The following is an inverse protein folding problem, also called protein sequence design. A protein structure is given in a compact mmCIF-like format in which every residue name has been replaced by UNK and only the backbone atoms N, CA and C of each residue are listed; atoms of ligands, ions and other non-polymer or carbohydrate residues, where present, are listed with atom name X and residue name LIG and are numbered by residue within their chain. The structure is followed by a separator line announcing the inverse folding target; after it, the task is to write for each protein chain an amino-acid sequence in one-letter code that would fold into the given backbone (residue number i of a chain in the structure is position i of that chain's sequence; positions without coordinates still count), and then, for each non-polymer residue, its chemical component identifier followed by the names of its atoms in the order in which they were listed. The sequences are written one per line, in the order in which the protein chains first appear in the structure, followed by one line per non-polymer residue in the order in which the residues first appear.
data_IF_120171757642
#
_entry.id   IF_120171757642
#
_cell.length_a   1.000
_cell.length_b   1.000
_cell.length_c   1.000
_cell.angle_alpha   90.00
_cell.angle_beta   90.00
_cell.angle_gamma   90.00
#
_symmetry.space_group_name_H-M   'P 1'
#
loop_
_entity.id
_entity.type
_entity.pdbx_description
1 polymer ?
#
# COMPACT_ATOMS: atom_id res chain seq x y z
N UNK A 1 18.36 -40.73 -26.21
CA UNK A 1 19.02 -39.17 -26.02
C UNK A 1 20.46 -39.68 -25.56
N UNK A 2 20.89 -38.17 -25.82
CA UNK A 2 22.46 -38.17 -25.27
C UNK A 2 22.41 -37.82 -23.49
N UNK A 3 23.35 -38.27 -22.76
CA UNK A 3 22.75 -38.11 -21.39
C UNK A 3 23.42 -36.80 -20.74
N UNK A 4 23.90 -35.49 -21.79
CA UNK A 4 24.01 -34.36 -21.30
C UNK A 4 21.98 -33.63 -21.72
N UNK A 5 21.67 -34.16 -22.49
CA UNK A 5 19.82 -33.57 -22.94
C UNK A 5 19.35 -34.21 -21.81
N UNK A 6 19.68 -35.50 -21.01
CA UNK A 6 18.91 -36.03 -20.11
C UNK A 6 19.44 -35.31 -18.55
N UNK A 7 20.53 -34.91 -18.44
CA UNK A 7 20.48 -33.82 -17.45
C UNK A 7 19.56 -32.62 -17.30
N UNK A 8 19.57 -32.33 -18.66
CA UNK A 8 18.60 -30.76 -18.75
C UNK A 8 17.80 -31.09 -18.39
N UNK A 9 16.94 -32.50 -18.82
CA UNK A 9 15.21 -32.79 -18.57
C UNK A 9 15.20 -33.39 -16.95
N UNK A 10 16.44 -33.76 -16.02
CA UNK A 10 16.79 -34.44 -14.63
C UNK A 10 16.08 -33.24 -14.15
N UNK A 11 16.85 -32.01 -14.40
CA UNK A 11 16.52 -30.63 -13.82
C UNK A 11 14.94 -29.91 -13.84
N UNK A 12 14.62 -30.20 -14.90
CA UNK A 12 13.09 -30.09 -14.85
C UNK A 12 12.25 -30.97 -14.62
N UNK A 13 12.54 -32.22 -15.21
CA UNK A 13 11.59 -33.68 -14.13
C UNK A 13 11.64 -33.07 -12.66
N UNK A 14 12.59 -32.73 -12.03
CA UNK A 14 12.64 -32.36 -10.37
C UNK A 14 11.65 -30.76 -9.74
N UNK A 15 11.13 -29.79 -11.08
CA UNK A 15 11.06 -29.17 -11.02
C UNK A 15 9.47 -28.75 -11.15
N UNK A 16 9.17 -30.10 -11.84
CA UNK A 16 7.65 -29.95 -12.63
C UNK A 16 7.70 -29.48 -13.82
N UNK A 17 8.88 -29.43 -14.71
CA UNK A 17 8.21 -28.19 -15.50
C UNK A 17 8.28 -28.94 -17.07
N UNK A 18 8.30 -30.52 -16.67
CA UNK A 18 8.30 -31.13 -18.46
C UNK A 18 7.12 -31.52 -18.87
N UNK A 19 6.69 -31.50 -19.92
CA UNK A 19 5.93 -31.85 -20.67
C UNK A 19 5.74 -33.14 -20.65
N UNK A 20 3.94 -34.12 -20.95
CA UNK A 20 4.11 -35.55 -20.97
C UNK A 20 5.07 -36.18 -22.31
N UNK A 21 5.64 -35.65 -22.69
CA UNK A 21 6.47 -36.51 -24.03
C UNK A 21 7.98 -36.72 -23.64
N UNK A 22 8.29 -35.72 -22.65
CA UNK A 22 9.68 -35.06 -22.11
C UNK A 22 9.80 -35.63 -21.18
N UNK A 23 8.98 -36.35 -19.99
CA UNK A 23 8.57 -36.93 -19.31
C UNK A 23 9.09 -38.64 -19.58
N UNK A 24 8.50 -38.80 -20.77
CA UNK A 24 8.52 -40.46 -21.17
C UNK A 24 9.74 -40.34 -21.81
N UNK A 25 10.58 -39.77 -22.50
CA UNK A 25 11.97 -39.32 -22.92
C UNK A 25 12.74 -39.59 -21.92
N UNK A 26 12.89 -38.60 -20.89
CA UNK A 26 13.51 -38.74 -19.66
C UNK A 26 13.62 -40.17 -19.25
N UNK A 27 12.18 -40.80 -18.64
CA UNK A 27 12.54 -41.96 -18.27
C UNK A 27 12.74 -43.18 -18.82
N UNK A 28 12.75 -43.17 -20.12
CA UNK A 28 13.50 -44.10 -20.78
C UNK A 28 14.57 -44.28 -20.98
N UNK A 29 15.34 -42.97 -20.89
CA UNK A 29 16.96 -42.91 -20.97
C UNK A 29 17.45 -42.75 -19.56
N UNK A 30 16.50 -42.48 -18.37
CA UNK A 30 17.12 -43.17 -17.12
C UNK A 30 16.96 -44.71 -16.66
N UNK A 31 15.97 -45.42 -17.33
CA UNK A 31 16.29 -47.17 -18.04
C UNK A 31 17.20 -47.46 -18.16
N UNK A 32 17.78 -47.10 -19.35
CA UNK A 32 18.80 -47.03 -19.78
C UNK A 32 19.68 -47.01 -19.92
N UNK A 33 19.99 -45.71 -18.99
CA UNK A 33 21.57 -46.02 -18.98
C UNK A 33 22.25 -45.61 -18.08
N UNK A 34 23.34 -46.50 -17.60
CA UNK A 34 23.66 -46.58 -15.98
C UNK A 34 24.43 -45.53 -15.18
N UNK A 35 24.93 -44.49 -16.19
CA UNK A 35 25.74 -43.11 -15.85
C UNK A 35 24.51 -42.23 -15.01
N UNK A 36 23.48 -41.85 -15.90
CA UNK A 36 22.87 -41.02 -15.49
C UNK A 36 21.50 -41.76 -14.46
N UNK A 37 21.35 -43.02 -14.06
CA UNK A 37 20.81 -43.55 -12.92
C UNK A 37 21.64 -43.37 -11.65
N UNK A 38 23.05 -43.53 -11.48
CA UNK A 38 24.03 -43.34 -10.99
C UNK A 38 23.55 -41.80 -10.06
N UNK A 39 23.78 -40.88 -11.30
CA UNK A 39 23.57 -39.02 -10.82
C UNK A 39 22.06 -38.71 -10.55
N UNK A 40 21.11 -39.68 -10.39
CA UNK A 40 19.56 -39.05 -9.77
C UNK A 40 19.77 -39.26 -8.52
N UNK A 41 20.35 -40.24 -7.64
CA UNK A 41 20.50 -39.53 -6.46
C UNK A 41 20.75 -38.04 -5.83
N UNK A 42 22.04 -37.63 -6.31
CA UNK A 42 22.32 -36.95 -6.22
C UNK A 42 21.93 -35.33 -6.33
N UNK A 43 21.15 -35.47 -7.70
CA UNK A 43 20.15 -34.47 -8.10
C UNK A 43 18.95 -34.36 -7.16
N UNK A 44 18.26 -36.01 -6.53
CA UNK A 44 16.95 -35.71 -5.89
C UNK A 44 18.00 -35.24 -4.21
N UNK A 45 18.95 -35.57 -3.70
CA UNK A 45 19.25 -35.15 -2.25
C UNK A 45 19.56 -33.43 -2.37
N UNK A 46 19.86 -32.93 -3.74
CA UNK A 46 19.81 -31.25 -3.75
C UNK A 46 18.48 -30.71 -3.56
N UNK A 47 17.51 -31.40 -4.02
CA UNK A 47 16.11 -30.87 -3.99
C UNK A 47 15.60 -31.25 -2.03
N UNK A 48 15.45 -32.32 -2.03
CA UNK A 48 15.13 -31.92 -0.74
C UNK A 48 16.34 -31.34 0.59
N UNK A 49 17.37 -31.29 0.08
CA UNK A 49 18.49 -29.92 0.51
C UNK A 49 17.45 -28.80 0.86
N UNK A 50 17.27 -28.18 -0.63
CA UNK A 50 17.14 -26.58 -0.74
C UNK A 50 15.39 -26.70 -0.03
N UNK A 51 14.47 -27.63 0.09
CA UNK A 51 13.23 -27.70 0.79
C UNK A 51 13.32 -27.24 1.85
N UNK A 52 14.36 -27.79 2.73
CA UNK A 52 15.32 -27.81 3.77
C UNK A 52 15.11 -26.13 3.97
N UNK A 53 15.93 -25.95 3.85
CA UNK A 53 15.87 -24.31 3.60
C UNK A 53 14.32 -23.86 4.07
N UNK A 54 14.47 -23.53 5.39
CA UNK A 54 13.33 -22.08 5.66
C UNK A 54 13.72 -21.03 5.40
N UNK A 55 13.18 -19.94 4.52
CA UNK A 55 13.22 -18.56 4.34
C UNK A 55 13.24 -18.23 6.21
N UNK A 56 14.04 -17.26 6.52
CA UNK A 56 13.96 -16.64 7.80
C UNK A 56 12.86 -15.73 7.94
N UNK A 57 12.04 -15.60 8.31
CA UNK A 57 10.76 -14.93 8.47
C UNK A 57 11.58 -13.75 9.32
N UNK A 58 11.29 -12.32 8.44
CA UNK A 58 11.77 -10.91 8.95
C UNK A 58 11.25 -11.10 10.37
N UNK A 59 11.52 -10.62 11.15
CA UNK A 59 11.69 -10.63 13.02
C UNK A 59 10.08 -9.64 12.88
N UNK A 60 9.43 -9.30 13.59
CA UNK A 60 7.64 -9.08 13.56
C UNK A 60 7.54 -7.42 13.89
N UNK A 61 8.40 -6.78 14.56
CA UNK A 61 9.40 -5.58 14.89
C UNK A 61 9.11 -4.79 13.29
N UNK A 62 9.72 -5.59 12.06
CA UNK A 62 9.61 -4.90 10.97
C UNK A 62 8.80 -4.63 10.64
N UNK A 63 7.77 -5.59 10.83
CA UNK A 63 6.21 -5.45 10.34
C UNK A 63 5.68 -3.76 10.88
N UNK A 64 5.55 -4.03 12.15
CA UNK A 64 5.28 -2.84 12.84
C UNK A 64 5.48 -1.12 12.61
N UNK A 65 6.84 -0.87 12.38
CA UNK A 65 7.22 0.27 11.88
C UNK A 65 6.91 0.68 10.50
N UNK A 66 6.48 -0.44 9.67
CA UNK A 66 5.67 -0.03 8.21
C UNK A 66 4.79 -0.09 8.21
N UNK A 67 3.90 -0.47 8.86
CA UNK A 67 2.52 -0.04 9.16
C UNK A 67 2.04 0.95 10.19
N UNK A 68 2.79 1.70 11.14
CA UNK A 68 2.74 2.73 12.06
C UNK A 68 3.25 4.03 10.58
N UNK A 69 4.19 3.70 9.92
CA UNK A 69 4.77 4.90 8.69
C UNK A 69 3.65 5.12 7.62
N UNK A 70 2.66 3.82 7.25
CA UNK A 70 1.47 4.14 6.40
C UNK A 70 0.17 4.45 7.04
N UNK A 71 -0.03 3.57 7.84
CA UNK A 71 -1.64 4.14 8.47
C UNK A 71 -1.77 5.93 8.75
N UNK A 72 -0.70 6.35 9.45
CA UNK A 72 -0.60 7.44 9.89
C UNK A 72 -0.60 8.39 8.88
N UNK A 73 -0.01 7.86 7.82
CA UNK A 73 0.03 8.79 6.70
C UNK A 73 -0.75 9.28 6.06
N UNK A 74 -1.78 7.62 5.98
CA UNK A 74 -3.10 7.87 5.07
C UNK A 74 -4.21 8.52 5.49
N UNK A 75 -4.83 7.95 7.36
CA UNK A 75 -5.51 8.83 8.06
C UNK A 75 -5.31 10.32 8.21
N UNK A 76 -4.18 10.45 7.85
CA UNK A 76 -3.77 11.70 8.18
C UNK A 76 -4.24 12.90 6.80
N UNK A 77 -3.81 12.00 6.17
CA UNK A 77 -4.14 12.61 4.58
C UNK A 77 -5.50 12.86 4.32
N UNK A 78 -6.11 11.56 4.33
CA UNK A 78 -7.85 11.71 3.88
C UNK A 78 -9.28 12.23 5.14
N UNK A 79 -8.16 12.74 5.96
CA UNK A 79 -8.92 13.11 7.23
C UNK A 79 -9.05 14.58 6.81
N UNK A 80 -8.08 15.20 6.34
CA UNK A 80 -7.46 16.04 5.48
C UNK A 80 -9.04 16.84 4.59
N UNK A 81 -8.73 15.61 3.58
CA UNK A 81 -9.45 15.78 2.49
C UNK A 81 -11.06 16.23 2.58
N UNK A 82 -11.44 14.85 3.33
CA UNK A 82 -12.73 14.63 3.98
C UNK A 82 -12.99 16.24 4.94
N UNK A 83 -12.07 16.42 5.81
CA UNK A 83 -12.56 18.03 6.82
C UNK A 83 -12.60 19.02 5.27
N UNK A 84 -11.78 19.21 5.16
CA UNK A 84 -11.97 20.22 4.01
C UNK A 84 -13.33 20.56 3.04
N UNK A 85 -13.72 19.62 2.29
CA UNK A 85 -14.71 18.99 1.82
C UNK A 85 -15.72 19.74 2.66
N UNK A 86 -15.87 18.84 3.82
CA UNK A 86 -17.07 19.29 4.45
C UNK A 86 -17.00 20.78 5.13
N UNK A 87 -16.10 20.60 5.11
CA UNK A 87 -16.22 22.62 5.56
C UNK A 87 -16.30 23.62 4.38
N UNK A 88 -15.87 23.36 3.21
CA UNK A 88 -16.60 23.86 2.07
C UNK A 88 -17.85 23.81 1.97
N UNK A 89 -18.79 22.77 2.12
CA UNK A 89 -20.30 22.41 1.89
C UNK A 89 -20.88 22.87 2.74
N UNK A 90 -20.39 22.98 4.02
CA UNK A 90 -20.90 23.81 5.40
C UNK A 90 -21.02 25.39 5.07
N UNK A 91 -19.96 25.87 4.61
CA UNK A 91 -19.59 27.56 3.89
C UNK A 91 -20.19 28.18 3.46
N UNK A 92 -20.63 27.03 1.81
CA UNK A 92 -21.18 27.18 0.59
C UNK A 92 -22.84 27.48 1.14
N UNK A 93 -22.86 26.27 1.96
CA UNK A 93 -24.41 26.08 2.12
C UNK A 93 -24.84 27.61 3.49
N UNK A 94 -24.15 27.87 4.76
CA UNK A 94 -24.27 28.91 5.28
C UNK A 94 -24.21 30.20 4.63
N UNK A 95 -23.41 30.62 3.28
CA UNK A 95 -23.52 31.51 2.50
C UNK A 95 -24.69 31.73 1.53
N UNK A 96 -25.05 30.71 1.66
CA UNK A 96 -26.47 30.87 0.22
C UNK A 96 -27.26 31.41 1.40
N UNK A 97 -27.49 30.52 2.36
CA UNK A 97 -28.89 31.19 3.65
C UNK A 97 -28.64 32.58 3.82
N UNK A 98 -27.30 32.87 4.39
CA UNK A 98 -27.30 34.60 4.77
C UNK A 98 -27.51 35.31 3.60
N UNK A 99 -26.78 34.95 2.22
CA UNK A 99 -27.19 35.60 0.99
C UNK A 99 -28.92 35.79 1.13
N UNK A 100 -29.66 34.86 0.85
CA UNK A 100 -30.47 34.84 1.21
C UNK A 100 -31.87 35.20 1.94
N UNK A 101 -31.07 35.27 2.83
CA UNK A 101 -31.78 35.76 4.26
C UNK A 101 -31.43 37.46 3.91
N UNK A 102 -30.24 37.51 3.33
CA UNK A 102 -29.92 39.46 3.08
C UNK A 102 -30.60 39.73 1.92
N UNK A 103 -31.04 39.25 0.77
CA UNK A 103 -31.32 39.47 -0.76
C UNK A 103 -32.78 39.30 -0.56
N UNK A 104 -33.77 38.55 0.23
CA UNK A 104 -34.50 38.19 -0.17
C UNK A 104 -35.98 38.75 0.84
N UNK A 105 -35.45 39.07 1.91
CA UNK A 105 -35.62 39.31 3.52
C UNK A 105 -35.43 40.32 4.10
N UNK A 106 -36.52 41.36 3.84
CA UNK A 106 -36.03 42.54 4.72
C UNK A 106 -36.72 42.61 6.34
N UNK A 107 -37.21 41.41 6.49
CA UNK A 107 -37.74 41.47 7.94
C UNK A 107 -37.26 41.31 9.28
N UNK A 108 -35.94 40.87 8.92
CA UNK A 108 -35.06 40.42 9.98
C UNK A 108 -33.98 40.79 10.82
N UNK A 109 -34.26 41.33 12.05
CA UNK A 109 -33.40 41.70 13.20
C UNK A 109 -32.12 41.81 12.33
N UNK A 110 -31.49 43.39 11.81
CA UNK A 110 -30.23 43.42 11.90
C UNK A 110 -28.45 42.73 12.88
N UNK A 111 -28.74 42.21 13.82
CA UNK A 111 -28.36 41.72 15.12
C UNK A 111 -27.83 40.33 14.61
N UNK A 112 -28.75 39.57 14.15
CA UNK A 112 -28.71 38.08 13.79
C UNK A 112 -28.21 38.26 12.49
N UNK A 113 -28.24 39.19 11.59
CA UNK A 113 -27.85 38.70 10.37
C UNK A 113 -25.95 39.19 10.67
N UNK A 114 -26.04 40.30 11.16
CA UNK A 114 -24.23 40.31 11.52
C UNK A 114 -23.54 39.03 12.72
N UNK A 115 -24.66 38.42 13.51
CA UNK A 115 -23.72 37.66 14.49
C UNK A 115 -23.43 36.37 13.40
N UNK A 116 -24.46 36.05 12.42
CA UNK A 116 -23.99 34.83 11.52
C UNK A 116 -23.00 35.01 11.36
N UNK A 117 -22.65 36.32 10.33
CA UNK A 117 -21.31 37.15 9.43
C UNK A 117 -20.09 36.73 10.23
N UNK A 118 -20.20 37.10 11.46
CA UNK A 118 -19.13 37.04 12.37
C UNK A 118 -18.78 36.04 12.84
N UNK A 119 -19.96 34.76 12.93
CA UNK A 119 -19.60 33.66 13.22
C UNK A 119 -19.05 32.59 11.77
N UNK A 120 -19.20 33.05 10.74
CA UNK A 120 -19.10 32.41 9.73
C UNK A 120 -17.77 33.00 9.48
N UNK A 121 -17.50 34.20 9.17
CA UNK A 121 -16.36 34.61 9.51
C UNK A 121 -15.37 34.06 10.29
N UNK A 122 -15.46 34.18 11.45
CA UNK A 122 -14.45 33.40 12.56
C UNK A 122 -14.55 31.70 12.33
N UNK A 123 -15.22 31.15 11.44
CA UNK A 123 -14.70 30.31 11.06
C UNK A 123 -14.07 29.47 10.18
N UNK A 124 -13.75 30.72 8.92
CA UNK A 124 -13.11 30.96 8.06
C UNK A 124 -11.63 30.60 8.40
N UNK A 125 -11.30 32.12 9.47
CA UNK A 125 -10.48 32.32 9.84
C UNK A 125 -9.41 31.38 10.83
N UNK A 126 -10.44 30.63 11.84
CA UNK A 126 -9.99 29.86 12.11
C UNK A 126 -9.05 28.23 11.62
N UNK A 127 -10.35 28.02 10.49
CA UNK A 127 -10.08 26.71 9.67
C UNK A 127 -8.65 27.27 8.37
N UNK A 128 -8.63 28.24 8.25
CA UNK A 128 -7.31 29.10 7.51
C UNK A 128 -5.67 29.37 8.82
N UNK A 129 -6.22 29.24 9.81
CA UNK A 129 -5.13 29.74 10.47
C UNK A 129 -4.69 27.84 10.79
N UNK A 130 -5.11 26.90 11.00
CA UNK A 130 -4.99 26.07 11.41
C UNK A 130 -4.56 24.60 9.62
N UNK A 131 -5.18 25.18 8.79
CA UNK A 131 -4.44 24.90 7.61
C UNK A 131 -2.97 25.98 7.01
N UNK A 132 -2.98 26.78 7.92
CA UNK A 132 -1.78 27.14 7.64
C UNK A 132 -0.59 26.18 8.35
N UNK A 133 -0.84 26.50 9.64
CA UNK A 133 0.00 25.58 10.30
C UNK A 133 0.18 24.39 10.01
N UNK A 134 -0.44 23.54 9.75
CA UNK A 134 0.00 22.21 9.49
C UNK A 134 0.74 21.98 8.00
N UNK A 135 0.36 23.14 6.69
CA UNK A 135 0.59 23.38 5.70
C UNK A 135 2.55 23.73 6.14
N UNK A 136 2.82 24.74 6.77
CA UNK A 136 3.58 25.30 6.99
C UNK A 136 4.82 24.07 7.94
N UNK A 137 4.18 23.26 8.54
CA UNK A 137 4.74 22.10 9.67
C UNK A 137 5.13 21.34 8.73
N UNK A 138 4.24 20.79 7.57
CA UNK A 138 4.66 19.81 6.58
C UNK A 138 5.70 20.34 5.58
N UNK A 139 6.19 21.41 5.21
CA UNK A 139 7.02 21.95 4.49
C UNK A 139 8.39 21.87 5.01
N UNK A 140 8.47 22.30 6.36
CA UNK A 140 9.71 22.59 7.63
C UNK A 140 10.21 21.46 8.07
N UNK A 141 9.60 20.59 8.38
CA UNK A 141 10.32 19.06 9.24
C UNK A 141 11.06 18.53 7.77
N UNK A 142 12.23 19.06 8.46
CA UNK A 142 13.77 18.69 8.60
C UNK A 142 13.61 16.61 8.66
N UNK A 143 13.25 16.72 10.32
CA UNK A 143 13.47 15.20 10.62
C UNK A 143 12.50 14.33 10.62
N UNK A 144 11.89 14.54 9.39
CA UNK A 144 11.17 13.40 9.16
C UNK A 144 11.55 12.61 8.71
N UNK A 145 12.56 12.00 8.48
CA UNK A 145 13.18 10.95 8.00
C UNK A 145 14.34 10.08 8.95
N UNK A 146 14.10 10.54 10.18
CA UNK A 146 15.03 10.26 10.97
C UNK A 146 14.11 9.63 12.37
N UNK A 147 14.24 8.27 12.15
CA UNK A 147 13.63 7.24 12.59
C UNK A 147 14.41 6.82 14.04
N UNK A 148 14.01 7.05 15.53
CA UNK A 148 14.76 6.41 16.19
C UNK A 148 14.47 4.78 16.74
#
# INVERSE_FOLDING_TARGET
MKCEQARFLMMGYLDGELDEKQKAEFLEHLNSCPDCQAEWPSFNQLKEESKKMKFRALPEMYWDEYWQQVYNRIERGIGWILFSLGAIIVLAFAGYEVLKEFFLDASQPLVLRIGMGLLMFGFIVLFVSVLREKLMVRRHDKYRRIIR
#
